data_IF_809274175309
#
_entry.id   IF_809274175309
#
_cell.length_a   1.000
_cell.length_b   1.000
_cell.length_c   1.000
_cell.angle_alpha   90.00
_cell.angle_beta   90.00
_cell.angle_gamma   90.00
#
_symmetry.space_group_name_H-M   'P 1'
#
loop_
_entity.id
_entity.type
_entity.pdbx_description
1 polymer ?
#
# COMPACT_ATOMS: atom_id res chain seq x y z
N UNK A 1 19.30 26.35 -22.85
CA UNK A 1 18.61 25.39 -22.22
C UNK A 1 18.07 25.81 -20.80
N UNK A 2 17.19 25.43 -20.40
CA UNK A 2 16.37 25.31 -18.88
C UNK A 2 16.53 24.50 -18.35
N UNK A 3 16.90 25.00 -17.18
CA UNK A 3 16.72 23.65 -16.06
C UNK A 3 15.43 23.28 -15.56
N UNK A 4 15.14 21.89 -15.49
CA UNK A 4 13.61 21.46 -15.03
C UNK A 4 14.08 20.57 -13.93
N UNK A 5 13.02 20.65 -12.93
CA UNK A 5 12.90 19.30 -11.89
C UNK A 5 11.54 18.79 -11.97
N UNK A 6 11.04 17.61 -12.40
CA UNK A 6 10.11 16.76 -12.37
C UNK A 6 10.06 15.62 -11.19
N UNK A 7 9.00 15.88 -10.62
CA UNK A 7 7.98 14.49 -9.42
C UNK A 7 7.28 13.91 -10.36
N UNK A 8 7.21 12.31 -10.85
CA UNK A 8 6.42 12.36 -11.90
C UNK A 8 5.37 11.10 -11.72
N UNK A 9 4.90 10.88 -10.43
CA UNK A 9 4.20 9.95 -10.04
C UNK A 9 4.78 8.56 -8.81
N UNK A 10 4.76 7.60 -8.49
CA UNK A 10 4.90 6.79 -8.13
C UNK A 10 3.96 5.24 -8.04
N UNK A 11 5.04 4.10 -8.31
CA UNK A 11 4.25 3.13 -7.62
C UNK A 11 4.61 2.03 -6.57
N UNK A 12 4.84 3.03 -5.11
CA UNK A 12 5.51 2.73 -4.25
C UNK A 12 5.32 1.07 -3.50
N UNK A 13 6.32 0.36 -3.16
CA UNK A 13 6.56 -0.61 -2.99
C UNK A 13 6.57 -0.34 -1.00
N UNK A 14 5.32 -1.24 -0.55
CA UNK A 14 5.37 -1.92 0.87
C UNK A 14 5.78 -2.75 1.41
N UNK A 15 7.02 -3.09 2.32
CA UNK A 15 7.33 -4.60 2.21
C UNK A 15 7.42 -4.90 4.06
N UNK A 16 6.62 -6.01 4.53
CA UNK A 16 6.45 -6.41 5.60
C UNK A 16 7.56 -7.82 5.51
N UNK A 17 8.26 -7.82 6.07
CA UNK A 17 9.46 -9.15 6.11
C UNK A 17 8.30 -9.99 7.73
N UNK A 18 8.55 -11.20 8.15
CA UNK A 18 8.65 -11.91 8.89
C UNK A 18 8.83 -11.58 10.47
N UNK A 19 9.82 -10.60 10.38
CA UNK A 19 10.08 -10.36 11.57
C UNK A 19 9.73 -8.67 11.89
N UNK A 20 9.01 -8.47 11.36
CA UNK A 20 8.48 -7.16 11.56
C UNK A 20 7.10 -6.70 12.70
N UNK A 21 8.00 -5.92 13.57
CA UNK A 21 6.36 -5.80 14.39
C UNK A 21 4.80 -5.10 13.65
N UNK A 22 3.98 -6.22 13.77
CA UNK A 22 2.61 -5.83 13.21
C UNK A 22 2.00 -4.73 13.71
N UNK A 23 2.34 -4.13 14.69
CA UNK A 23 1.47 -3.61 15.78
C UNK A 23 2.48 -2.04 15.25
N UNK A 24 3.32 -1.99 14.83
CA UNK A 24 3.44 -0.54 13.99
C UNK A 24 3.67 -0.60 12.98
N UNK A 25 3.69 -1.78 11.84
CA UNK A 25 3.69 -1.96 10.72
C UNK A 25 2.11 -1.44 10.06
N UNK A 26 1.26 -1.92 11.07
CA UNK A 26 -0.19 -1.78 10.11
C UNK A 26 -0.72 -0.56 10.39
N UNK A 27 -0.26 0.40 11.37
CA UNK A 27 -0.52 1.74 11.27
C UNK A 27 0.14 2.50 9.74
N UNK A 28 1.15 2.12 10.02
CA UNK A 28 2.22 2.90 8.97
C UNK A 28 1.51 2.50 7.72
N UNK A 29 1.19 1.32 7.27
CA UNK A 29 0.46 0.52 6.07
C UNK A 29 -0.98 1.38 5.98
N UNK A 30 -1.27 1.51 6.73
CA UNK A 30 -2.78 2.30 6.43
C UNK A 30 -2.62 3.81 5.78
N UNK A 31 -1.91 4.19 6.77
CA UNK A 31 -1.51 5.68 6.43
C UNK A 31 -0.72 6.39 5.19
N UNK A 32 0.36 4.89 4.68
CA UNK A 32 0.63 5.04 3.25
C UNK A 32 0.27 5.22 2.42
N UNK A 33 -1.07 4.05 2.64
CA UNK A 33 -2.51 3.63 1.13
C UNK A 33 -3.29 4.61 1.20
N UNK A 34 -4.27 4.95 2.65
CA UNK A 34 -5.09 5.28 2.59
C UNK A 34 -5.17 6.65 3.00
N UNK A 35 -4.08 7.37 2.83
CA UNK A 35 -4.20 8.75 3.11
C UNK A 35 -4.68 9.54 1.87
N UNK A 36 -5.11 10.52 1.91
CA UNK A 36 -5.54 11.22 0.91
C UNK A 36 -6.90 10.47 -0.09
N UNK A 37 -7.01 9.51 0.60
CA UNK A 37 -7.97 8.14 -0.27
C UNK A 37 -7.08 7.90 -1.46
N UNK A 38 -5.89 7.07 -1.18
CA UNK A 38 -5.06 6.97 -2.02
C UNK A 38 -4.51 7.96 -3.27
N UNK A 39 -4.67 9.06 -3.23
CA UNK A 39 -4.58 10.16 -4.02
C UNK A 39 -3.38 11.21 -3.74
N UNK A 40 -2.21 9.99 -3.31
CA UNK A 40 -0.71 11.11 -3.50
C UNK A 40 0.10 9.99 -4.15
N UNK A 41 1.37 10.88 -4.35
CA UNK A 41 2.35 10.21 -5.62
C UNK A 41 3.45 9.17 -4.63
N UNK A 42 3.00 9.17 -3.24
CA UNK A 42 4.08 8.31 -2.43
C UNK A 42 3.13 7.18 -2.22
N UNK A 43 1.91 7.35 -2.25
CA UNK A 43 0.99 6.13 -1.50
C UNK A 43 1.69 4.63 -2.04
N UNK A 44 1.54 3.90 -0.95
CA UNK A 44 2.15 2.61 -1.22
C UNK A 44 1.27 1.27 -2.46
N UNK A 45 0.92 1.38 -3.41
CA UNK A 45 0.75 1.25 -4.29
C UNK A 45 0.95 -0.68 -4.48
N UNK A 46 1.94 -0.77 -3.92
CA UNK A 46 3.01 -2.41 -4.42
C UNK A 46 3.09 -2.71 -2.45
N UNK A 47 1.94 -3.84 -2.18
CA UNK A 47 2.11 -4.56 -0.49
C UNK A 47 2.59 -5.35 -0.67
N UNK A 48 3.61 -6.03 -0.34
CA UNK A 48 4.64 -7.15 -0.24
C UNK A 48 4.59 -7.53 1.26
N UNK A 49 4.07 -8.68 1.46
CA UNK A 49 4.20 -9.67 2.94
C UNK A 49 4.72 -11.17 2.31
N UNK A 50 6.14 -11.30 3.33
CA UNK A 50 6.31 -12.06 3.56
C UNK A 50 5.29 -13.69 3.87
N UNK A 51 5.65 -15.05 3.16
CA UNK A 51 4.91 -15.48 3.46
C UNK A 51 4.52 -16.58 4.35
N UNK A 52 5.52 -16.29 5.62
CA UNK A 52 5.10 -16.70 7.34
C UNK A 52 3.82 -15.71 7.64
N UNK A 53 3.86 -14.56 7.49
CA UNK A 53 2.77 -13.59 7.64
C UNK A 53 1.88 -13.43 7.67
N UNK A 54 1.65 -13.44 5.85
CA UNK A 54 0.90 -13.12 5.05
C UNK A 54 -0.63 -13.17 5.52
N UNK A 55 -1.26 -14.43 5.91
CA UNK A 55 -2.29 -14.51 5.91
C UNK A 55 -2.97 -14.15 7.10
N UNK A 56 -1.99 -13.78 7.98
CA UNK A 56 -2.08 -13.06 9.31
C UNK A 56 -2.10 -11.05 8.97
N UNK A 57 -1.52 -10.58 8.29
CA UNK A 57 -1.53 -9.46 8.19
C UNK A 57 -2.41 -9.15 6.44
N UNK A 58 -2.72 -9.96 5.69
CA UNK A 58 -3.74 -10.25 5.28
C UNK A 58 -5.54 -9.95 5.88
N UNK A 59 -6.04 -10.61 6.32
CA UNK A 59 -6.56 -10.50 7.49
C UNK A 59 -6.94 -9.62 8.24
N UNK A 60 -5.80 -8.82 9.13
CA UNK A 60 -6.25 -7.42 9.58
C UNK A 60 -6.16 -6.51 9.24
N UNK A 61 -5.61 -5.96 7.69
CA UNK A 61 -5.62 -5.38 7.22
C UNK A 61 -7.04 -5.24 6.48
N UNK A 62 -7.74 -6.44 6.01
CA UNK A 62 -9.51 -6.45 5.75
C UNK A 62 -9.79 -6.24 6.99
N UNK A 63 -9.82 -6.33 7.82
CA UNK A 63 -10.88 -6.28 9.34
C UNK A 63 -10.19 -4.59 9.58
N UNK A 64 -9.31 -4.08 9.06
CA UNK A 64 -8.69 -2.66 10.35
C UNK A 64 -9.73 -1.46 8.97
N UNK A 65 -9.71 -2.01 7.32
CA UNK A 65 -9.92 -1.58 6.49
C UNK A 65 -11.63 -1.23 6.48
N UNK A 66 -12.25 -2.29 7.17
CA UNK A 66 -13.97 -2.50 7.18
C UNK A 66 -14.27 -1.67 7.98
N UNK A 67 -13.66 -0.81 8.58
CA UNK A 67 -13.99 -0.10 9.60
C UNK A 67 -13.84 1.69 9.01
N UNK A 68 -13.14 1.33 8.08
CA UNK A 68 -13.06 2.70 7.48
C UNK A 68 -13.93 3.27 6.70
N UNK A 69 -15.42 4.30 7.10
CA UNK A 69 -15.88 5.37 6.98
C UNK A 69 -15.94 6.17 5.36
N UNK A 70 -16.54 5.43 4.34
CA UNK A 70 -16.47 6.33 3.18
C UNK A 70 -17.91 7.03 2.90
N UNK A 71 -17.49 8.57 3.08
CA UNK A 71 -18.63 9.49 2.90
C UNK A 71 -18.16 11.06 2.24
N UNK A 72 -19.15 11.74 2.59
CA UNK A 72 -18.64 13.05 2.94
C UNK A 72 -17.88 13.70 3.57
N UNK A 73 -16.11 14.10 3.31
CA UNK A 73 -15.45 14.81 3.82
C UNK A 73 -16.10 15.55 5.02
N UNK A 74 -16.97 16.16 4.65
CA UNK A 74 -17.21 17.15 5.94
C UNK A 74 -18.34 16.44 7.65
N UNK A 75 -18.61 15.47 6.97
CA UNK A 75 -19.71 14.40 7.80
C UNK A 75 -18.73 13.91 9.45
N UNK A 76 -19.31 13.78 10.34
CA UNK A 76 -18.67 13.27 11.51
C UNK A 76 -18.11 11.61 11.42
N UNK A 77 -16.74 11.53 11.71
CA UNK A 77 -16.00 10.29 11.76
C UNK A 77 -15.90 9.38 10.51
N UNK A 78 -15.80 10.49 9.29
CA UNK A 78 -15.46 10.22 8.00
C UNK A 78 -13.95 9.61 7.82
N UNK A 79 -13.26 8.58 6.88
CA UNK A 79 -12.03 8.22 7.05
C UNK A 79 -11.60 8.82 5.48
N UNK A 80 -12.58 8.66 4.71
CA UNK A 80 -12.48 8.53 3.03
C UNK A 80 -13.39 9.58 2.53
N UNK A 81 -12.56 10.56 1.78
CA UNK A 81 -14.02 11.08 0.93
C UNK A 81 -13.80 10.75 -0.29
N UNK A 82 -14.35 11.29 -1.31
CA UNK A 82 -14.76 10.98 -2.43
C UNK A 82 -13.38 10.59 -3.33
N UNK A 83 -12.99 9.92 -5.29
CA UNK A 83 -12.65 10.26 -5.77
C UNK A 83 -12.29 11.45 -6.67
N UNK A 84 -11.04 12.33 -6.88
CA UNK A 84 -11.24 13.64 -7.81
C UNK A 84 -12.75 13.71 -9.02
N UNK A 85 -12.38 12.66 -9.27
CA UNK A 85 -13.52 12.56 -10.71
C UNK A 85 -13.77 11.42 -11.04
N UNK A 86 -14.68 10.92 -12.02
CA UNK A 86 -14.74 9.97 -12.79
C UNK A 86 -13.90 9.11 -13.59
N UNK A 87 -13.37 9.61 -13.71
CA UNK A 87 -11.57 8.95 -14.42
C UNK A 87 -10.92 8.16 -13.87
N UNK A 88 -10.82 9.11 -12.17
CA UNK A 88 -9.79 8.02 -10.97
C UNK A 88 -11.19 6.94 -10.71
N UNK A 89 -12.33 7.12 -10.70
CA UNK A 89 -13.28 5.56 -10.52
C UNK A 89 -13.14 5.12 -11.33
N UNK A 90 -12.94 5.17 -12.54
CA UNK A 90 -12.98 4.00 -13.64
C UNK A 90 -11.71 3.62 -14.26
N UNK A 91 -10.51 4.20 -12.95
CA UNK A 91 -9.13 3.54 -13.15
C UNK A 91 -8.98 2.74 -12.16
N UNK A 92 -9.44 2.90 -10.95
CA UNK A 92 -9.82 1.74 -9.91
C UNK A 92 -10.33 0.78 -10.02
N UNK A 93 -11.49 0.71 -11.14
CA UNK A 93 -12.85 -0.46 -11.00
C UNK A 93 -11.65 -1.18 -12.05
N UNK A 94 -11.23 -0.85 -13.08
CA UNK A 94 -10.20 -1.22 -14.04
C UNK A 94 -9.26 -2.02 -13.41
N UNK A 95 -8.36 -1.90 -12.17
CA UNK A 95 -7.50 -2.56 -11.36
C UNK A 95 -7.98 -3.25 -10.69
N UNK A 96 -8.83 -3.28 -10.19
CA UNK A 96 -9.52 -4.20 -9.15
C UNK A 96 -10.35 -5.38 -10.10
N UNK A 97 -10.92 -5.15 -11.32
CA UNK A 97 -11.45 -5.85 -12.28
C UNK A 97 -10.48 -7.00 -12.44
N UNK A 98 -9.20 -6.18 -13.36
CA UNK A 98 -8.31 -7.06 -13.65
C UNK A 98 -7.46 -7.65 -12.71
N UNK A 99 -7.57 -7.37 -11.14
CA UNK A 99 -6.97 -8.14 -10.74
C UNK A 99 -7.91 -9.51 -10.76
N UNK A 100 -8.87 -9.20 -10.45
CA UNK A 100 -9.98 -10.11 -9.55
C UNK A 100 -9.75 -11.14 -11.14
N UNK A 101 -9.59 -11.12 -12.21
CA UNK A 101 -9.83 -11.77 -13.28
C UNK A 101 -8.59 -12.91 -13.67
N UNK A 102 -7.69 -11.92 -12.94
CA UNK A 102 -6.13 -13.24 -13.06
C UNK A 102 -6.47 -13.96 -11.61
N UNK A 103 -7.08 -14.24 -10.30
CA UNK A 103 -7.05 -15.01 -9.81
C UNK A 103 -6.73 -14.28 -8.24
N UNK A 104 -7.16 -12.43 -8.21
CA UNK A 104 -7.00 -12.13 -6.97
C UNK A 104 -8.69 -12.53 -6.26
N UNK A 105 -8.39 -12.34 -5.16
CA UNK A 105 -9.60 -11.97 -3.76
C UNK A 105 -9.62 -11.19 -3.18
N UNK A 106 -11.16 -10.79 -3.06
CA UNK A 106 -11.32 -9.49 -2.49
C UNK A 106 -11.32 -9.95 -1.39
N UNK A 107 -10.89 -9.20 -0.32
CA UNK A 107 -11.29 -9.82 1.04
C UNK A 107 -12.14 -8.25 1.57
N UNK A 108 -11.83 -6.94 1.08
CA UNK A 108 -12.59 -5.85 1.51
C UNK A 108 -12.93 -4.99 0.16
N UNK A 109 -13.69 -3.82 0.44
CA UNK A 109 -14.30 -3.09 -0.37
C UNK A 109 -15.60 -3.42 -1.62
N UNK A 110 -16.37 -4.31 -0.76
CA UNK A 110 -17.55 -4.58 -1.74
C UNK A 110 -18.02 -2.72 -1.89
N UNK A 111 -18.71 -3.20 -2.76
CA UNK A 111 -19.63 -1.36 -3.42
C UNK A 111 -20.85 -1.09 -2.10
N UNK A 112 -21.02 -0.30 -1.43
CA UNK A 112 -22.25 0.03 -1.00
C UNK A 112 -23.47 0.07 -1.33
N UNK A 113 -24.61 0.01 -1.41
CA UNK A 113 -25.75 0.70 -2.99
C UNK A 113 -26.02 1.80 -2.25
N UNK A 114 -25.86 2.56 -0.97
CA UNK A 114 -25.56 4.20 -1.16
C UNK A 114 -24.62 5.17 -1.82
N UNK A 115 -23.63 4.13 -1.99
CA UNK A 115 -22.15 4.98 -2.54
C UNK A 115 -22.80 5.57 -3.74
N UNK A 116 -22.79 6.57 -4.16
CA UNK A 116 -22.87 7.02 -5.64
C UNK A 116 -22.04 8.18 -5.78
N UNK A 117 -21.92 8.61 -7.18
CA UNK A 117 -20.83 9.82 -7.33
C UNK A 117 -19.79 8.80 -7.51
N UNK A 118 -18.52 9.48 -7.36
CA UNK A 118 -17.15 9.11 -7.61
C UNK A 118 -16.38 8.94 -6.28
N UNK A 119 -17.40 7.79 -4.98
CA UNK A 119 -16.81 7.26 -3.96
C UNK A 119 -16.24 5.77 -4.28
N UNK A 120 -15.26 5.64 -3.86
CA UNK A 120 -15.37 3.98 -3.79
C UNK A 120 -14.65 3.72 -2.58
N UNK A 121 -15.37 2.74 -2.08
CA UNK A 121 -14.94 1.86 -0.63
C UNK A 121 -13.16 1.47 -0.57
N UNK A 122 -12.21 1.56 0.98
CA UNK A 122 -11.72 1.31 0.67
C UNK A 122 -11.35 -0.50 0.46
N UNK A 123 -10.70 -0.94 -0.26
CA UNK A 123 -10.81 -1.81 -0.95
C UNK A 123 -9.24 -2.08 -0.94
N UNK A 124 -9.14 -4.37 -0.39
CA UNK A 124 -8.09 -5.15 -0.36
C UNK A 124 -7.97 -6.31 -1.16
N UNK A 125 -7.32 -6.40 -1.99
CA UNK A 125 -7.04 -7.59 -2.47
C UNK A 125 -5.93 -8.44 -2.25
N UNK A 126 -6.12 -9.62 -1.95
CA UNK A 126 -5.12 -10.51 -1.67
C UNK A 126 -5.03 -11.96 -2.95
N UNK A 127 -3.83 -12.09 -3.19
CA UNK A 127 -3.20 -12.98 -3.73
C UNK A 127 -3.22 -12.45 -5.21
N UNK A 128 -2.83 -11.18 -5.56
CA UNK A 128 -2.48 -10.15 -6.22
C UNK A 128 -1.29 -10.93 -7.04
N UNK A 129 -1.12 -11.39 -8.59
CA UNK A 129 0.19 -11.89 -9.39
C UNK A 129 0.62 -10.58 -9.76
N UNK A 130 1.82 -10.54 -10.41
CA UNK A 130 2.94 -9.19 -11.23
C UNK A 130 1.78 -9.35 -12.17
N UNK A 131 1.61 -10.23 -12.82
CA UNK A 131 0.91 -9.45 -13.96
C UNK A 131 -0.55 -9.03 -14.04
N UNK A 132 -0.34 -8.41 -13.96
CA UNK A 132 -1.87 -7.33 -13.21
C UNK A 132 -1.29 -5.57 -14.04
N UNK A 133 -2.66 -5.19 -14.27
CA UNK A 133 -2.15 -3.30 -14.15
C UNK A 133 -1.80 -2.88 -13.04
N UNK A 134 -2.58 -3.10 -11.59
CA UNK A 134 -2.26 -2.50 -10.36
C UNK A 134 -0.32 -2.90 -10.33
N UNK A 135 -0.13 -3.88 -10.61
CA UNK A 135 1.73 -3.85 -10.32
C UNK A 135 2.40 -3.25 -11.06
N UNK A 136 1.87 -2.43 -12.42
CA UNK A 136 3.03 -1.80 -13.10
C UNK A 136 2.18 -0.47 -13.33
N UNK A 137 1.38 0.14 -12.39
CA UNK A 137 0.56 1.35 -12.56
C UNK A 137 0.09 2.13 -11.47
N UNK A 138 -0.12 3.43 -11.42
CA UNK A 138 -0.17 3.86 -10.48
C UNK A 138 -1.61 3.76 -10.06
N UNK A 139 -2.04 3.23 -8.86
CA UNK A 139 -4.46 3.45 -9.22
C UNK A 139 -4.48 4.68 -8.31
N UNK A 140 -4.00 5.13 -8.05
CA UNK A 140 -4.25 7.14 -7.47
C UNK A 140 -5.96 6.83 -6.51
N UNK A 141 -5.93 5.75 -6.10
CA UNK A 141 -7.43 5.58 -4.95
C UNK A 141 -7.28 4.54 -3.60
N UNK A 142 -8.04 4.28 -3.33
CA UNK A 142 -8.19 3.45 -2.06
C UNK A 142 -8.10 1.86 -1.90
N UNK A 143 -7.30 1.29 -3.31
CA UNK A 143 -6.92 0.37 -3.28
C UNK A 143 -5.55 -0.25 -2.78
N UNK A 144 -5.83 -1.30 -1.42
CA UNK A 144 -4.60 -2.26 -1.00
C UNK A 144 -4.49 -3.56 -1.61
N UNK A 145 -3.52 -3.81 -3.12
CA UNK A 145 -2.84 -5.23 -3.37
C UNK A 145 -2.15 -5.76 -2.62
N UNK A 146 -2.19 -6.98 -2.61
CA UNK A 146 -1.40 -7.54 -1.54
C UNK A 146 -0.56 -8.80 -2.17
N UNK A 147 0.69 -8.79 -2.01
CA UNK A 147 1.56 -9.56 -3.13
C UNK A 147 2.68 -10.37 -1.58
N UNK A 148 2.34 -11.65 -2.58
CA UNK A 148 3.75 -12.60 -1.53
C UNK A 148 4.77 -12.64 -2.02
N UNK A 149 5.78 -12.26 -0.88
CA UNK A 149 7.18 -12.22 -1.31
C UNK A 149 7.86 -13.96 -0.52
N UNK A 150 8.88 -14.85 -0.76
CA UNK A 150 9.43 -15.82 -0.02
C UNK A 150 10.08 -15.26 0.83
N UNK A 151 11.65 -14.58 0.40
CA UNK A 151 12.66 -14.15 1.10
C UNK A 151 13.34 -12.37 0.10
N UNK A 152 14.03 -12.02 0.92
CA UNK A 152 14.95 -10.69 0.25
C UNK A 152 15.10 -10.30 -1.00
N UNK A 153 15.72 -11.22 -1.15
CA UNK A 153 16.18 -11.52 -3.14
C UNK A 153 14.60 -11.71 -3.91
N UNK A 154 14.08 -12.10 -3.42
CA UNK A 154 12.55 -12.23 -4.73
C UNK A 154 11.88 -10.98 -4.22
N UNK A 155 11.97 -10.18 -3.03
CA UNK A 155 10.95 -9.04 -2.57
C UNK A 155 11.57 -7.85 -3.27
N UNK A 156 12.80 -8.02 -3.29
CA UNK A 156 13.84 -6.53 -4.43
C UNK A 156 13.87 -6.82 -5.70
N UNK A 157 13.52 -7.78 -6.11
CA UNK A 157 13.39 -7.97 -7.78
C UNK A 157 11.99 -7.75 -7.70
N UNK A 158 10.69 -8.02 -7.12
CA UNK A 158 9.74 -7.70 -7.54
C UNK A 158 9.50 -6.11 -7.17
N UNK A 159 10.17 -5.58 -6.04
CA UNK A 159 9.47 -3.95 -6.18
C UNK A 159 10.63 -3.15 -7.37
N UNK A 160 11.49 -3.70 -7.49
CA UNK A 160 12.56 -2.75 -8.77
C UNK A 160 11.94 -2.97 -10.23
N UNK A 161 11.11 -4.28 -10.59
CA UNK A 161 10.08 -4.38 -11.50
C UNK A 161 9.23 -3.47 -11.47
N UNK A 162 9.79 -1.95 -11.89
CA UNK A 162 8.50 -0.91 -11.96
C UNK A 162 9.62 0.07 -13.10
N UNK A 163 8.87 0.89 -13.75
CA UNK A 163 9.41 2.23 -14.08
C UNK A 163 9.30 3.41 -13.42
N UNK A 164 8.47 3.37 -11.92
CA UNK A 164 9.00 4.30 -11.09
C UNK A 164 10.15 4.25 -10.05
N UNK A 165 10.29 5.58 -9.40
CA UNK A 165 11.50 5.22 -8.29
C UNK A 165 11.42 6.30 -7.25
N UNK A 166 10.03 6.64 -7.05
CA UNK A 166 10.10 7.89 -6.21
C UNK A 166 9.74 7.48 -4.44
N UNK A 167 8.74 7.00 -3.81
CA UNK A 167 8.81 6.19 -2.47
C UNK A 167 9.04 4.60 -2.22
N UNK A 168 9.66 3.94 -1.52
CA UNK A 168 9.93 2.81 -0.96
C UNK A 168 9.89 2.63 0.39
N UNK A 169 8.61 1.56 1.36
CA UNK A 169 8.13 1.21 2.39
C UNK A 169 9.16 -0.07 3.07
N UNK A 170 9.73 -0.30 4.01
CA UNK A 170 10.50 -1.60 4.18
C UNK A 170 9.99 -1.50 6.39
N UNK A 171 9.55 -2.62 6.60
CA UNK A 171 9.42 -2.96 8.01
C UNK A 171 9.85 -4.18 7.96
N UNK A 172 11.14 -4.34 9.51
CA UNK A 172 11.97 -5.41 9.65
C UNK A 172 12.18 -5.36 11.29
N UNK A 173 12.66 -6.01 12.13
CA UNK A 173 12.97 -5.97 13.22
C UNK A 173 14.94 -5.84 13.02
N UNK A 174 15.06 -7.05 12.17
CA UNK A 174 16.88 -6.97 11.66
C UNK A 174 17.42 -5.62 10.55
N UNK A 175 18.01 -4.97 11.71
CA UNK A 175 18.50 -3.58 10.41
C UNK A 175 19.53 -4.22 9.88
N UNK A 176 20.08 -5.17 9.83
CA UNK A 176 21.20 -5.51 8.97
C UNK A 176 20.29 -6.22 7.35
N UNK A 177 19.10 -6.94 7.60
CA UNK A 177 18.49 -6.55 6.31
C UNK A 177 17.99 -5.40 5.74
N UNK A 178 17.21 -4.46 6.85
CA UNK A 178 16.82 -3.32 6.65
C UNK A 178 17.40 -2.63 5.84
N UNK A 179 19.06 -2.25 6.44
CA UNK A 179 20.28 -1.65 5.43
C UNK A 179 20.72 -2.10 3.91
N UNK A 180 20.60 -3.51 3.76
CA UNK A 180 20.57 -4.92 2.78
C UNK A 180 19.49 -3.86 1.68
N UNK A 181 18.18 -3.68 2.12
CA UNK A 181 16.79 -3.40 0.90
C UNK A 181 16.97 -1.83 0.87
N UNK A 182 17.49 -1.34 1.77
CA UNK A 182 17.40 0.30 1.31
C UNK A 182 18.30 0.10 0.18
N UNK A 183 19.63 -0.17 0.35
CA UNK A 183 20.99 -0.10 -0.61
C UNK A 183 20.52 -0.95 -1.79
N UNK A 184 19.63 -1.42 -2.16
CA UNK A 184 19.45 -2.75 -3.35
C UNK A 184 17.88 -2.00 -3.32
N UNK A 185 17.25 -1.14 -3.54
CA UNK A 185 15.91 -0.79 -3.65
C UNK A 185 16.39 0.56 -4.49
N UNK A 186 15.63 0.33 -5.84
CA UNK A 186 15.96 1.45 -6.36
C UNK A 186 15.34 2.62 -6.55
N UNK A 187 14.58 3.05 -5.34
CA UNK A 187 13.93 4.85 -4.91
C UNK A 187 14.99 5.70 -4.46
N UNK A 188 14.13 6.99 -4.56
CA UNK A 188 14.59 8.58 -4.20
C UNK A 188 14.16 9.01 -2.69
N UNK A 189 12.86 8.32 -2.63
CA UNK A 189 12.51 8.60 -1.13
C UNK A 189 12.72 7.32 -0.54
N UNK A 190 13.05 7.28 0.92
CA UNK A 190 12.70 5.58 1.50
C UNK A 190 12.72 5.68 3.01
N UNK A 191 11.23 5.34 3.44
CA UNK A 191 11.14 5.38 4.78
C UNK A 191 11.20 3.81 5.27
N UNK A 192 12.02 3.71 5.86
CA UNK A 192 12.45 2.70 6.78
C UNK A 192 12.29 2.48 8.24
N UNK A 193 11.07 1.97 8.55
CA UNK A 193 10.56 2.28 10.44
C UNK A 193 11.41 0.92 11.07
N UNK A 194 12.22 1.07 11.96
CA UNK A 194 12.98 0.01 12.79
C UNK A 194 12.05 0.27 14.19
N UNK A 195 11.22 -0.67 14.82
CA UNK A 195 10.70 -0.36 16.45
C UNK A 195 11.70 -1.17 16.69
N UNK A 196 12.27 -0.31 17.97
CA UNK A 196 13.08 -0.87 19.18
C UNK A 196 12.22 -0.66 20.10
N UNK A 197 11.77 -1.34 20.87
CA UNK A 197 11.26 -1.17 21.87
C UNK A 197 11.12 0.21 22.70
N UNK A 198 9.88 0.72 22.93
CA UNK A 198 9.76 2.14 24.08
C UNK A 198 10.05 0.78 25.44
N UNK A 199 11.70 1.38 25.88
CA UNK A 199 11.69 1.12 27.49
C UNK A 199 10.39 1.02 28.60
N UNK A 200 9.83 0.72 28.84
CA UNK A 200 8.54 1.02 29.79
C UNK A 200 9.50 1.56 31.39
N UNK A 201 9.80 2.68 31.08
CA UNK A 201 10.68 2.97 32.37
C UNK A 201 11.34 4.81 31.32
N UNK A 202 10.39 5.83 31.80
CA UNK A 202 11.15 7.28 31.37
C UNK A 202 11.89 8.01 31.49
N UNK A 203 12.15 9.44 31.35
CA UNK A 203 13.29 10.19 31.52
C UNK A 203 14.19 10.59 30.90
N UNK A 204 14.22 11.27 29.56
CA UNK A 204 14.27 12.78 30.05
C UNK A 204 13.49 13.59 28.49
#
# INVERSE_FOLDING_TARGET
MKKRALELGGNAPFIVFDDADLDAALPGLLIARFRNNGQTCVCANRIYVQDAIYKAIAATVAETVAKMKTCNGMDAGVSLGPLIDASALAKVEEHVAGALAKGACRLQGHMPPHLGGTFYPATVLADVTPDVAVAREETFGPLAPLFRFKDKVDVIAQANDTGFGLASYCYAENIARMFNVAEALEYGIEEFVEVRYVCPGGIV
#
